data_IF_360772575026
#
_entry.id   IF_360772575026
#
_cell.length_a   1.000
_cell.length_b   1.000
_cell.length_c   1.000
_cell.angle_alpha   90.00
_cell.angle_beta   90.00
_cell.angle_gamma   90.00
#
_symmetry.space_group_name_H-M   'P 1'
#
loop_
_entity.id
_entity.type
_entity.pdbx_description
1 polymer ?
#
# COMPACT_ATOMS: atom_id res chain seq x y z
N UNK A 1 -4.27 -7.76 3.36
CA UNK A 1 -3.76 -6.77 3.32
C UNK A 1 -2.86 -7.01 1.61
N UNK A 2 -2.35 -7.98 2.06
CA UNK A 2 -1.32 -8.90 0.51
C UNK A 2 -1.94 -8.11 -0.35
N UNK A 3 -3.12 -9.16 -0.49
CA UNK A 3 -3.61 -8.67 -2.22
C UNK A 3 -3.69 -7.29 -2.76
N UNK A 4 -4.53 -7.13 -2.02
CA UNK A 4 -5.10 -5.64 -1.98
C UNK A 4 -4.12 -4.46 -2.15
N UNK A 5 -2.76 -4.49 -1.89
CA UNK A 5 -1.45 -3.57 -1.81
C UNK A 5 -1.17 -4.29 -3.42
N UNK A 6 -1.02 -5.25 -3.50
CA UNK A 6 -0.45 -6.19 -4.72
C UNK A 6 -1.20 -5.32 -5.94
N UNK A 7 -2.20 -5.32 -5.89
CA UNK A 7 -3.22 -4.71 -7.29
C UNK A 7 -3.24 -3.72 -7.26
N UNK A 8 -3.11 -2.96 -6.13
CA UNK A 8 -2.37 -0.97 -5.86
C UNK A 8 -1.26 -0.99 -6.94
N UNK A 9 -0.02 -1.21 -5.95
CA UNK A 9 1.04 -1.81 -6.71
C UNK A 9 1.42 -1.50 -8.47
N UNK A 10 0.46 -2.89 -8.78
CA UNK A 10 0.61 -3.05 -10.54
C UNK A 10 -0.17 -2.08 -11.04
N UNK A 11 -1.51 -1.88 -10.28
CA UNK A 11 -2.20 -0.40 -10.69
C UNK A 11 -1.21 1.06 -10.74
N UNK A 12 -0.82 1.26 -10.25
CA UNK A 12 -0.13 2.07 -9.96
C UNK A 12 1.32 1.88 -11.23
N UNK A 13 1.70 1.50 -11.50
CA UNK A 13 3.02 1.01 -12.51
C UNK A 13 4.44 1.12 -11.22
N UNK A 14 5.24 1.06 -11.88
CA UNK A 14 7.16 0.90 -11.72
C UNK A 14 6.84 1.64 -11.35
N UNK A 15 7.69 2.21 -9.74
CA UNK A 15 8.14 3.42 -9.14
C UNK A 15 9.41 3.48 -10.35
N UNK A 16 9.67 4.96 -10.64
CA UNK A 16 10.91 5.34 -11.41
C UNK A 16 11.91 6.39 -10.18
N UNK A 17 13.34 5.94 -9.74
CA UNK A 17 13.79 4.34 -10.07
C UNK A 17 13.18 3.54 -9.77
N UNK A 18 12.92 1.97 -10.06
CA UNK A 18 12.53 0.84 -9.22
C UNK A 18 13.49 1.03 -8.07
N UNK A 19 12.99 1.30 -6.78
CA UNK A 19 13.15 1.05 -5.48
C UNK A 19 14.15 -0.28 -5.32
N UNK A 20 15.69 -0.44 -4.85
CA UNK A 20 16.01 -1.69 -4.50
C UNK A 20 15.37 -1.85 -2.83
N UNK A 21 14.79 -1.14 -2.12
CA UNK A 21 14.65 -1.30 -0.57
C UNK A 21 13.34 -0.61 -0.56
N UNK A 22 12.64 -1.19 0.11
CA UNK A 22 11.05 -0.71 1.12
C UNK A 22 11.05 -1.11 2.00
N UNK A 23 11.18 0.29 2.97
CA UNK A 23 11.02 0.64 4.28
C UNK A 23 9.42 0.93 4.85
N UNK A 24 8.73 -0.58 5.23
CA UNK A 24 7.44 -0.54 5.72
C UNK A 24 7.18 -0.06 7.20
N UNK A 25 6.51 0.93 7.14
CA UNK A 25 6.10 2.00 8.31
C UNK A 25 4.99 1.05 9.07
N UNK A 26 5.15 0.62 10.56
CA UNK A 26 3.76 0.16 10.76
C UNK A 26 3.78 -1.18 10.16
N UNK A 27 4.55 -2.12 9.73
CA UNK A 27 4.63 -3.52 9.09
C UNK A 27 3.35 -4.45 9.32
N UNK A 28 3.19 -4.20 10.38
CA UNK A 28 2.30 -5.06 11.19
C UNK A 28 2.88 -6.99 10.89
N UNK A 29 2.12 -7.72 10.28
CA UNK A 29 2.97 -9.42 9.80
C UNK A 29 3.77 -9.23 8.55
N UNK A 30 3.70 -8.02 8.14
CA UNK A 30 4.73 -7.82 6.53
C UNK A 30 3.96 -8.02 5.36
N UNK A 31 2.99 -7.55 5.64
CA UNK A 31 2.55 -8.53 4.60
C UNK A 31 2.14 -7.43 3.07
N UNK A 32 2.47 -6.47 3.55
CA UNK A 32 1.68 -4.76 2.84
C UNK A 32 3.40 -4.40 2.17
N UNK A 33 4.27 -4.66 2.60
CA UNK A 33 6.06 -4.61 2.20
C UNK A 33 6.29 -5.60 1.24
N UNK A 34 6.21 -6.75 1.46
CA UNK A 34 6.09 -8.01 1.11
C UNK A 34 5.49 -7.74 -0.46
N UNK A 35 4.09 -7.58 -0.30
CA UNK A 35 3.52 -7.38 -1.55
C UNK A 35 3.86 -6.18 -2.85
N UNK A 36 4.43 -5.26 -2.51
CA UNK A 36 5.50 -4.53 -2.88
C UNK A 36 6.82 -4.74 -3.13
N UNK A 37 7.44 -5.60 -2.45
CA UNK A 37 8.76 -5.73 -3.07
C UNK A 37 8.83 -7.05 -4.02
N UNK A 38 7.49 -7.97 -4.04
CA UNK A 38 7.84 -9.39 -4.72
C UNK A 38 6.94 -8.61 -6.13
N UNK A 39 6.66 -7.40 -6.69
CA UNK A 39 6.41 -6.88 -7.76
C UNK A 39 7.52 -6.24 -8.58
N UNK A 40 8.98 -6.59 -8.32
CA UNK A 40 9.86 -5.83 -8.74
C UNK A 40 10.75 -8.04 -8.73
N UNK A 41 11.88 -7.38 -10.07
CA UNK A 41 12.14 -8.31 -10.22
C UNK A 41 14.03 -7.89 -10.61
N UNK A 42 14.82 -8.44 -9.99
CA UNK A 42 14.36 -9.11 -7.94
C UNK A 42 13.68 -8.40 -7.54
N UNK A 43 13.46 -9.37 -6.59
CA UNK A 43 12.40 -9.03 -5.61
C UNK A 43 13.53 -7.90 -4.39
N UNK A 44 12.59 -6.42 -4.01
CA UNK A 44 13.28 -5.85 -3.28
C UNK A 44 13.58 -5.99 -2.08
N UNK A 45 14.61 -5.14 -1.01
CA UNK A 45 14.74 -6.02 0.14
C UNK A 45 13.67 -4.98 1.47
N UNK A 46 12.91 -5.64 1.67
CA UNK A 46 12.09 -5.30 2.72
C UNK A 46 13.03 -5.16 4.44
N UNK A 47 12.29 -3.35 4.70
CA UNK A 47 12.97 -3.34 6.07
C UNK A 47 11.52 -2.70 6.96
N UNK A 48 10.92 -3.82 8.18
CA UNK A 48 9.78 -3.37 8.66
C UNK A 48 9.90 -3.30 10.13
N UNK A 49 8.85 -1.85 10.25
CA UNK A 49 9.12 -1.52 11.41
C UNK A 49 7.64 -1.44 12.29
N UNK A 50 7.73 -2.04 13.32
CA UNK A 50 6.12 -1.96 14.24
C UNK A 50 6.68 -2.17 15.91
N UNK A 51 5.46 -1.15 16.38
CA UNK A 51 5.57 -1.22 17.94
C UNK A 51 5.15 -2.63 18.79
N UNK A 52 4.66 -3.46 17.84
CA UNK A 52 4.42 -4.53 18.46
C UNK A 52 5.15 -5.70 18.04
N UNK A 53 5.48 -6.07 18.85
CA UNK A 53 6.74 -7.02 19.11
C UNK A 53 6.33 -8.73 18.56
N UNK A 54 5.23 -8.63 18.80
CA UNK A 54 4.37 -9.73 18.41
C UNK A 54 4.36 -9.61 16.42
N UNK A 55 3.55 -9.18 15.86
CA UNK A 55 3.81 -8.38 14.68
C UNK A 55 4.68 -8.41 14.63
N UNK A 56 6.12 -8.12 14.54
CA UNK A 56 7.18 -7.87 14.43
C UNK A 56 7.66 -9.41 13.91
N UNK A 57 7.43 -10.45 14.46
CA UNK A 57 8.13 -11.82 14.98
C UNK A 57 7.43 -12.68 13.70
N UNK A 58 5.94 -12.60 13.63
CA UNK A 58 5.17 -12.74 12.25
C UNK A 58 5.35 -12.06 11.02
N UNK A 59 6.48 -10.53 11.00
CA UNK A 59 6.85 -10.42 9.96
C UNK A 59 7.96 -11.01 9.30
N UNK A 60 8.50 -11.07 10.47
CA UNK A 60 10.29 -11.87 10.03
C UNK A 60 9.76 -13.32 9.44
N UNK A 61 8.72 -14.01 9.94
CA UNK A 61 8.64 -15.35 9.09
C UNK A 61 7.61 -15.21 7.80
N UNK A 62 6.78 -14.03 7.82
CA UNK A 62 6.54 -13.88 6.62
C UNK A 62 7.42 -13.44 5.11
N UNK A 63 8.45 -12.79 5.72
CA UNK A 63 9.66 -12.23 4.93
C UNK A 63 10.43 -13.68 4.82
N UNK A 64 10.93 -14.64 5.22
CA UNK A 64 11.23 -15.65 5.35
C UNK A 64 10.68 -16.75 4.37
N UNK A 65 9.46 -16.57 4.71
CA UNK A 65 8.40 -17.59 3.66
C UNK A 65 8.17 -17.58 2.69
N UNK A 66 8.27 -15.90 2.11
CA UNK A 66 8.68 -15.95 0.73
C UNK A 66 10.07 -15.46 0.00
N UNK A 67 10.72 -16.06 0.56
CA UNK A 67 12.25 -15.90 0.00
C UNK A 67 12.78 -14.62 0.14
N UNK A 68 12.45 -13.48 0.57
CA UNK A 68 12.49 -12.16 0.35
C UNK A 68 13.95 -11.63 1.48
N UNK A 69 14.81 -10.47 0.94
CA UNK A 69 15.25 -10.39 1.79
C UNK A 69 15.25 -9.05 2.74
N UNK A 70 15.84 -9.17 3.88
CA UNK A 70 15.18 -8.26 4.27
C UNK A 70 15.59 -8.32 5.99
N UNK A 71 15.03 -7.42 6.93
CA UNK A 71 14.86 -7.29 8.44
C UNK A 71 13.47 -6.69 8.90
N UNK A 72 12.97 -7.10 9.77
CA UNK A 72 11.69 -6.22 10.79
C UNK A 72 12.62 -5.93 12.11
N UNK A 73 11.86 -5.18 12.83
CA UNK A 73 12.16 -5.10 14.17
C UNK A 73 11.43 -3.81 14.88
N UNK A 74 11.15 -4.18 16.02
CA UNK A 74 10.50 -3.53 17.22
C UNK A 74 11.26 -1.87 16.86
N UNK A 75 10.33 -0.76 16.40
CA UNK A 75 10.50 0.59 15.97
C UNK A 75 9.09 1.10 16.12
N UNK A 76 9.15 2.61 16.38
CA UNK A 76 8.43 4.11 15.72
C UNK A 76 8.83 4.00 14.73
N UNK A 77 7.25 3.95 13.92
CA UNK A 77 7.44 4.70 12.42
C UNK A 77 7.46 6.17 12.47
N UNK A 78 7.38 6.73 13.14
CA UNK A 78 7.41 8.35 13.28
C UNK A 78 9.15 8.88 13.63
N UNK A 79 9.60 7.98 14.28
CA UNK A 79 11.58 8.03 14.67
C UNK A 79 12.43 6.95 13.76
N UNK A 80 11.77 6.36 13.28
CA UNK A 80 12.22 5.08 11.98
C UNK A 80 13.15 6.27 10.87
N UNK A 81 14.54 5.85 11.27
CA UNK A 81 14.87 6.89 9.64
C UNK A 81 15.06 6.53 7.98
N UNK A 82 14.22 7.19 7.41
CA UNK A 82 13.99 7.03 6.36
C UNK A 82 14.86 6.70 5.43
N UNK A 83 14.97 5.55 4.41
CA UNK A 83 16.12 4.97 3.83
C UNK A 83 16.79 6.53 2.64
N UNK A 84 17.81 6.36 2.08
CA UNK A 84 18.04 7.18 1.44
C UNK A 84 17.68 6.61 -0.05
N UNK A 85 17.81 7.46 -0.84
CA UNK A 85 17.13 7.41 -2.39
C UNK A 85 17.84 6.65 -3.23
N UNK A 86 17.64 5.50 -4.45
CA UNK A 86 16.29 5.27 -4.88
C UNK A 86 16.09 4.52 -3.60
N UNK A 87 14.67 4.60 -2.95
CA UNK A 87 13.94 3.97 -2.11
C UNK A 87 12.28 3.76 -2.16
N UNK A 88 12.09 2.69 -1.80
CA UNK A 88 10.06 2.80 -1.12
C UNK A 88 10.11 2.81 0.50
N UNK A 89 8.80 3.94 0.12
CA UNK A 89 8.19 4.10 1.94
C UNK A 89 7.13 3.55 1.74
N UNK A 90 7.00 2.77 2.54
CA UNK A 90 5.19 2.27 2.95
C UNK A 90 4.61 2.85 4.07
N UNK A 91 3.42 3.26 3.82
CA UNK A 91 2.31 3.32 5.50
C UNK A 91 0.79 2.38 4.89
N UNK A 92 0.94 0.89 5.35
CA UNK A 92 -0.35 0.40 4.79
C UNK A 92 -0.84 0.08 6.07
N UNK A 93 -2.30 0.89 6.33
CA UNK A 93 -3.42 0.96 7.23
C UNK A 93 -2.70 1.04 8.95
N UNK A 94 -1.49 2.04 8.72
CA UNK A 94 -0.92 2.66 9.56
C UNK A 94 -1.22 4.05 9.96
N UNK A 95 -1.58 4.88 9.09
CA UNK A 95 -1.76 6.55 9.41
C UNK A 95 -2.65 6.43 10.12
N UNK A 96 -4.31 5.52 9.91
CA UNK A 96 -5.25 6.02 10.89
C UNK A 96 -4.96 5.07 12.43
N UNK A 97 -4.29 4.78 12.31
CA UNK A 97 -3.84 4.24 14.33
C UNK A 97 -2.89 5.18 14.57
N UNK A 98 -2.56 6.73 14.13
CA UNK A 98 -2.07 7.51 14.97
C UNK A 98 -2.72 8.25 14.97
N UNK A 99 -2.45 9.22 16.68
CA UNK A 99 -2.65 10.41 16.57
C UNK A 99 -2.72 11.74 15.94
N UNK A 100 -3.19 12.63 15.76
CA UNK A 100 -3.18 14.08 14.97
C UNK A 100 -1.90 14.40 15.11
N UNK A 101 -1.10 14.26 16.46
CA UNK A 101 0.22 15.30 16.33
C UNK A 101 1.00 14.07 15.70
N UNK A 102 0.86 12.63 15.72
CA UNK A 102 1.80 12.18 15.07
C UNK A 102 1.75 12.14 13.63
N UNK A 103 0.32 12.15 12.97
CA UNK A 103 -0.12 12.14 12.26
C UNK A 103 0.59 13.83 11.30
N UNK A 104 0.64 14.92 12.24
CA UNK A 104 1.16 15.91 11.67
C UNK A 104 3.03 16.05 11.51
N UNK A 105 3.59 15.38 12.26
CA UNK A 105 4.86 14.90 12.17
C UNK A 105 5.05 13.77 11.10
N UNK A 106 4.34 13.40 10.92
CA UNK A 106 4.66 12.17 9.78
C UNK A 106 4.83 12.58 8.29
N UNK A 107 3.39 13.26 7.94
CA UNK A 107 3.29 13.77 6.86
C UNK A 107 4.79 14.30 6.30
N UNK A 108 4.78 15.76 6.77
CA UNK A 108 6.09 16.55 6.40
C UNK A 108 7.77 15.30 5.83
N UNK A 109 7.88 13.77 6.81
CA UNK A 109 9.02 13.20 6.81
C UNK A 109 8.75 12.33 5.44
N UNK A 110 7.26 12.33 5.00
CA UNK A 110 7.27 11.84 3.61
C UNK A 110 7.35 12.34 2.46
N UNK A 111 6.89 13.39 2.54
CA UNK A 111 7.17 14.48 1.62
C UNK A 111 8.36 14.90 1.38
N UNK A 112 9.22 15.01 2.49
CA UNK A 112 10.70 15.36 2.55
C UNK A 112 11.50 13.60 1.72
N UNK A 113 10.62 12.34 1.65
CA UNK A 113 11.43 11.58 1.03
C UNK A 113 10.93 11.44 -0.34
N UNK A 114 9.68 11.92 -0.53
CA UNK A 114 9.26 12.42 -1.65
C UNK A 114 10.12 12.81 -2.27
N UNK A 115 10.43 13.82 -2.55
CA UNK A 115 10.87 14.88 -2.88
C UNK A 115 12.37 14.39 -3.20
N UNK A 116 13.56 13.83 -2.18
CA UNK A 116 14.50 13.45 -2.37
C UNK A 116 15.15 12.66 -3.22
N UNK A 117 13.46 11.97 -3.88
CA UNK A 117 13.36 10.75 -4.93
C UNK A 117 13.15 9.21 -4.55
N UNK A 118 12.73 8.87 -3.23
CA UNK A 118 11.94 7.89 -2.50
C UNK A 118 10.73 7.93 -3.40
N UNK A 119 9.98 6.44 -3.13
CA UNK A 119 8.27 6.50 -3.87
C UNK A 119 7.80 6.38 -2.72
N UNK A 120 6.57 6.82 -2.34
CA UNK A 120 5.71 7.07 -1.24
C UNK A 120 4.50 6.22 -1.74
N UNK A 121 4.03 5.42 -0.99
CA UNK A 121 3.04 4.90 -1.10
C UNK A 121 2.06 4.21 1.05
N UNK A 122 1.04 5.44 0.49
CA UNK A 122 0.28 5.09 1.49
C UNK A 122 -1.00 4.34 1.08
N UNK A 123 -1.65 3.18 2.11
CA UNK A 123 -2.47 2.65 1.51
C UNK A 123 -3.56 2.95 3.15
N UNK A 124 -4.69 3.19 2.66
CA UNK A 124 -5.95 3.16 4.04
C UNK A 124 -7.30 2.66 3.44
N UNK A 125 -7.97 1.79 4.13
CA UNK A 125 -9.46 1.77 4.29
C UNK A 125 -10.41 3.12 3.09
N UNK A 126 -11.00 3.25 2.52
CA UNK A 126 -12.27 3.65 1.91
C UNK A 126 -13.19 4.12 3.05
N UNK A 127 -13.39 3.94 4.10
CA UNK A 127 -14.12 4.42 5.15
C UNK A 127 -13.70 5.79 5.67
N UNK A 128 -14.34 6.83 5.08
CA UNK A 128 -13.84 8.27 5.75
C UNK A 128 -14.31 8.23 6.97
N UNK A 129 -15.20 7.80 7.89
CA UNK A 129 -15.01 7.68 9.13
C UNK A 129 -14.13 7.75 9.81
N UNK A 130 -13.18 6.51 9.58
CA UNK A 130 -11.89 6.08 10.06
C UNK A 130 -10.60 7.21 9.64
N UNK A 131 -10.50 8.11 8.48
CA UNK A 131 -9.87 8.59 8.04
C UNK A 131 -10.46 10.59 8.01
N UNK A 132 -10.30 11.05 8.95
CA UNK A 132 -11.14 12.20 8.84
C UNK A 132 -9.77 13.44 8.08
N UNK A 133 -8.71 12.79 8.20
CA UNK A 133 -7.10 13.24 7.70
C UNK A 133 -6.53 13.38 6.67
N UNK A 134 -7.40 12.75 5.86
CA UNK A 134 -7.22 12.19 4.14
C UNK A 134 -7.16 13.45 3.29
N UNK A 135 -8.64 14.14 3.41
CA UNK A 135 -8.16 15.43 2.61
C UNK A 135 -7.06 16.12 2.51
N UNK A 136 -6.88 16.62 3.79
CA UNK A 136 -5.67 17.69 4.16
C UNK A 136 -4.26 16.67 3.13
N UNK A 137 -4.01 15.47 3.85
CA UNK A 137 -3.03 14.40 3.29
C UNK A 137 -2.91 14.42 1.59
N UNK A 138 -4.02 14.88 1.26
CA UNK A 138 -4.73 14.60 -0.22
C UNK A 138 -3.85 15.56 -1.14
N UNK A 139 -4.44 17.00 -0.57
CA UNK A 139 -4.10 17.99 -0.98
C UNK A 139 -2.45 18.48 -1.05
N UNK A 140 -2.02 18.18 -0.04
CA UNK A 140 -0.77 18.07 0.31
C UNK A 140 -0.02 17.06 -0.86
N UNK A 141 -0.29 15.73 -1.02
CA UNK A 141 0.08 14.57 -2.07
C UNK A 141 -0.22 15.86 -3.43
N UNK A 142 -1.33 15.82 -3.71
CA UNK A 142 -1.62 16.51 -5.39
C UNK A 142 -0.64 17.63 -5.59
N UNK A 143 -0.48 18.62 -4.54
CA UNK A 143 0.41 19.77 -4.64
C UNK A 143 2.31 19.43 -4.99
N UNK A 144 2.11 17.93 -4.42
CA UNK A 144 4.03 17.90 -4.43
C UNK A 144 3.72 16.83 -5.59
N UNK A 145 2.95 16.84 -6.68
CA UNK A 145 2.49 16.42 -8.00
C UNK A 145 2.14 14.68 -7.75
N UNK A 146 1.76 14.61 -6.99
CA UNK A 146 1.30 12.74 -6.37
C UNK A 146 -0.01 12.70 -6.79
N UNK A 147 -0.86 11.14 -6.69
CA UNK A 147 -1.92 11.17 -6.88
C UNK A 147 -2.71 10.60 -5.46
N UNK A 148 -3.78 10.74 -5.23
CA UNK A 148 -5.03 9.85 -4.81
C UNK A 148 -6.00 8.86 -5.39
N UNK A 149 -5.65 7.82 -4.93
CA UNK A 149 -7.10 6.71 -6.24
C UNK A 149 -8.05 6.16 -4.69
N UNK A 150 -9.04 5.59 -5.23
CA UNK A 150 -9.98 4.91 -4.77
C UNK A 150 -9.77 3.52 -5.51
N UNK A 151 -9.89 2.19 -4.48
CA UNK A 151 -9.59 1.09 -5.58
C UNK A 151 -10.86 -0.14 -5.11
N UNK A 152 -11.18 -0.99 -6.17
CA UNK A 152 -12.13 -1.80 -5.92
C UNK A 152 -11.71 -2.83 -7.41
N UNK A 153 -11.13 -3.81 -6.57
CA UNK A 153 -10.68 -5.21 -7.02
C UNK A 153 -11.53 -6.40 -7.13
N UNK A 154 -12.08 -6.81 -8.13
CA UNK A 154 -12.59 -8.77 -7.66
C UNK A 154 -11.32 -9.06 -6.79
N UNK A 155 -12.33 -10.13 -5.95
CA UNK A 155 -11.64 -10.92 -5.43
C UNK A 155 -11.67 -12.09 -5.10
N UNK A 156 -10.93 -13.35 -6.23
CA UNK A 156 -11.09 -14.65 -5.75
C UNK A 156 -10.11 -14.89 -4.62
N UNK A 157 -11.53 -14.89 -3.60
CA UNK A 157 -10.37 -15.82 -2.24
C UNK A 157 -10.41 -17.33 -2.28
N UNK A 158 -9.06 -17.86 -2.06
CA UNK A 158 -9.87 -19.15 -1.88
C UNK A 158 -10.85 -19.42 -1.04
N UNK A 159 -10.84 -20.96 -1.09
CA UNK A 159 -12.18 -21.69 -0.63
C UNK A 159 -12.71 -21.50 1.13
N UNK A 160 -11.50 -21.72 1.54
CA UNK A 160 -11.34 -21.46 3.47
C UNK A 160 -11.33 -19.62 3.74
N UNK A 161 -10.80 -18.87 2.97
CA UNK A 161 -11.40 -17.53 3.37
C UNK A 161 -12.51 -17.16 2.91
N UNK A 162 -12.76 -17.65 1.90
CA UNK A 162 -14.46 -17.06 1.57
C UNK A 162 -15.22 -17.57 2.32
N UNK A 163 -15.12 -19.03 2.66
CA UNK A 163 -16.15 -19.63 3.85
C UNK A 163 -15.87 -19.17 5.80
N UNK A 164 -14.92 -18.46 5.65
CA UNK A 164 -14.45 -17.57 7.08
C UNK A 164 -15.07 -16.16 6.82
N UNK A 165 -14.99 -15.19 5.73
CA UNK A 165 -15.96 -14.46 5.24
C UNK A 165 -17.35 -14.54 5.37
N UNK A 166 -17.97 -15.04 4.70
CA UNK A 166 -19.44 -15.47 5.02
C UNK A 166 -19.98 -16.17 5.89
N UNK A 167 -19.47 -16.59 7.21
CA UNK A 167 -19.59 -17.05 8.57
C UNK A 167 -19.43 -15.78 9.19
N UNK A 168 -18.31 -14.85 9.18
CA UNK A 168 -18.32 -13.46 9.56
C UNK A 168 -18.86 -12.36 9.14
N UNK A 169 -20.23 -12.44 8.06
CA UNK A 169 -20.75 -11.30 7.48
C UNK A 169 -19.78 -10.76 7.07
N UNK A 170 -18.88 -10.76 6.54
CA UNK A 170 -18.51 -9.99 5.65
C UNK A 170 -18.34 -10.50 4.23
N UNK A 171 -18.49 -9.36 2.99
CA UNK A 171 -18.70 -9.32 1.91
C UNK A 171 -17.39 -9.34 0.78
N UNK A 172 -16.34 -10.40 0.90
CA UNK A 172 -15.37 -10.74 0.59
C UNK A 172 -14.79 -10.54 -1.16
N UNK A 173 -15.97 -10.41 -1.98
CA UNK A 173 -15.97 -10.28 -3.13
C UNK A 173 -15.48 -8.82 -4.10
N UNK A 174 -15.01 -7.99 -3.18
CA UNK A 174 -14.02 -7.11 -3.55
C UNK A 174 -13.04 -6.85 -2.63
N UNK A 175 -12.05 -6.49 -3.05
CA UNK A 175 -10.76 -5.58 -2.06
C UNK A 175 -10.60 -4.23 -2.61
N UNK A 176 -11.14 -3.74 -1.40
CA UNK A 176 -11.26 -1.87 -1.09
C UNK A 176 -10.16 -1.52 -0.68
N UNK A 177 -9.90 -0.24 -1.00
CA UNK A 177 -8.94 0.48 -0.25
C UNK A 177 -8.83 2.13 -1.09
N UNK A 178 -8.10 2.70 -0.55
CA UNK A 178 -7.81 3.98 -1.26
C UNK A 178 -6.20 4.16 -1.33
N UNK A 179 -5.57 5.02 -1.98
CA UNK A 179 -4.02 5.40 -1.67
C UNK A 179 -3.72 6.72 -2.07
N UNK A 180 -2.42 6.87 -1.76
CA UNK A 180 -1.35 7.96 -1.76
C UNK A 180 -0.45 7.86 -2.21
N UNK A 181 0.09 8.46 -3.74
CA UNK A 181 1.23 8.04 -4.10
C UNK A 181 1.83 9.29 -4.08
N UNK A 182 3.28 8.86 -4.06
CA UNK A 182 4.67 10.05 -4.84
C UNK A 182 5.77 9.43 -5.71
N UNK A 183 6.33 9.28 -6.75
CA UNK A 183 7.18 8.90 -7.18
C UNK A 183 6.78 7.58 -8.44
N UNK A 184 5.35 7.15 -8.01
CA UNK A 184 5.18 6.25 -8.68
C UNK A 184 4.32 6.69 -10.41
N UNK A 185 4.95 6.42 -11.26
CA UNK A 185 5.02 6.89 -12.69
C UNK A 185 3.51 5.47 -13.20
N UNK A 186 2.66 6.15 -12.97
CA UNK A 186 1.18 5.59 -14.17
C UNK A 186 1.19 7.20 -14.60
N UNK A 187 0.86 6.42 -15.63
CA UNK A 187 0.51 8.36 -16.51
C UNK A 187 -0.81 8.12 -16.41
N UNK A 188 -1.32 10.19 -15.80
CA UNK A 188 -2.32 9.97 -15.69
C UNK A 188 -3.62 9.50 -16.20
N UNK A 189 -4.38 8.68 -15.89
CA UNK A 189 -5.82 8.03 -16.60
C UNK A 189 -6.64 9.73 -16.24
N UNK A 190 -6.13 10.21 -17.71
CA UNK A 190 -7.19 11.49 -18.18
C UNK A 190 -8.14 10.66 -18.25
N UNK A 191 -9.30 11.55 -18.00
CA UNK A 191 -10.62 11.00 -17.28
C UNK A 191 -11.23 10.01 -18.68
N UNK A 192 -11.40 8.84 -18.78
CA UNK A 192 -12.43 8.52 -19.13
C UNK A 192 -13.05 7.29 -18.33
N UNK A 193 -14.36 8.16 -17.99
CA UNK A 193 -15.26 6.85 -17.39
C UNK A 193 -15.79 6.13 -18.39
N UNK A 194 -15.07 4.98 -18.62
CA UNK A 194 -15.84 3.79 -19.71
C UNK A 194 -16.76 3.12 -19.13
N UNK A 195 -18.09 3.61 -19.87
CA UNK A 195 -19.39 2.73 -20.05
C UNK A 195 -18.47 1.41 -20.70
N UNK A 196 -18.37 0.81 -20.03
CA UNK A 196 -18.36 -0.71 -20.41
C UNK A 196 -19.02 -1.11 -21.12
N UNK A 197 -19.54 -0.83 -22.41
CA UNK A 197 -21.14 -1.25 -23.54
C UNK A 197 -21.23 -2.68 -23.37
N UNK A 198 -21.69 -3.36 -22.92
CA UNK A 198 -22.49 -4.51 -23.59
C UNK A 198 -22.30 -5.13 -24.74
N UNK A 199 -21.37 -5.52 -25.15
CA UNK A 199 -21.56 -6.22 -26.12
C UNK A 199 -22.26 -7.54 -26.36
N UNK A 200 -23.05 -8.05 -26.88
CA UNK A 200 -23.82 -8.83 -27.00
C UNK A 200 -23.37 -10.12 -28.16
N UNK A 201 -23.37 -11.27 -27.57
CA UNK A 201 -22.53 -12.33 -28.18
C UNK A 201 -23.97 -12.85 -28.60
N UNK A 202 -23.32 -12.50 -30.30
CA UNK A 202 -24.72 -13.47 -30.74
C UNK A 202 -24.61 -14.92 -30.86
N UNK A 203 -24.95 -16.26 -30.76
CA UNK A 203 -25.26 -17.38 -30.92
C UNK A 203 -24.83 -18.08 -32.17
N UNK A 204 -23.55 -18.89 -32.02
CA UNK A 204 -22.96 -19.54 -33.15
C UNK A 204 -24.33 -21.08 -33.63
N UNK A 205 -24.94 -20.63 -35.02
CA UNK A 205 -25.47 -21.82 -35.38
C UNK A 205 -24.54 -23.57 -35.09
#
# INVERSE_FOLDING_TARGET
HFLLVREIVRALGPARPTPPRILDLGCGTGTAGAAWALEREPAAEVVGVDLNGWAVTEARWTTRRLGLRGRTGRGDALSERLPRPPAGVLAAFTVNELDDASRARLLPRLMDAATGGSAVLIVEPLSRRVSPWWPEWADAVGSAGGRQDEWRFPATLPRTLALLGKASGLDNRQLTGRSLALGLDCPALTGERGEAGARSRRPFR
#
